data_IF_939839496058
#
_entry.id   IF_939839496058
#
_cell.length_a   1.000
_cell.length_b   1.000
_cell.length_c   1.000
_cell.angle_alpha   90.00
_cell.angle_beta   90.00
_cell.angle_gamma   90.00
#
_symmetry.space_group_name_H-M   'P 1'
#
loop_
_entity.id
_entity.type
_entity.pdbx_description
1 polymer ?
#
# COMPACT_ATOMS: atom_id res chain seq x y z
N UNK A 1 13.95 -24.37 2.88
CA UNK A 1 13.37 -23.71 4.00
C UNK A 1 12.72 -22.33 3.67
N UNK A 2 11.65 -21.90 4.50
CA UNK A 2 11.70 -20.22 4.61
C UNK A 2 11.32 -19.63 5.85
N UNK A 3 11.80 -18.33 6.19
CA UNK A 3 11.21 -18.02 7.06
C UNK A 3 10.01 -17.40 7.41
N UNK A 4 9.44 -16.72 6.15
CA UNK A 4 8.56 -15.63 6.03
C UNK A 4 7.79 -16.34 5.11
N UNK A 5 6.34 -16.92 5.37
CA UNK A 5 5.38 -16.98 3.64
C UNK A 5 4.55 -15.94 3.77
N UNK A 6 4.29 -15.55 2.67
CA UNK A 6 2.75 -14.26 1.99
C UNK A 6 1.93 -15.37 1.24
N UNK A 7 0.72 -15.20 1.70
CA UNK A 7 -0.15 -16.09 1.02
C UNK A 7 -1.23 -14.49 0.70
N UNK A 8 -0.75 -14.06 -0.73
CA UNK A 8 -1.58 -13.09 -1.14
C UNK A 8 -0.46 -11.86 -1.81
N UNK A 9 -0.25 -11.73 -2.93
CA UNK A 9 0.99 -10.59 -3.67
C UNK A 9 0.35 -9.53 -3.84
N UNK A 10 -0.80 -8.86 -3.66
CA UNK A 10 -1.39 -7.48 -3.76
C UNK A 10 -0.51 -6.71 -2.91
N UNK A 11 -1.22 -6.17 -1.53
CA UNK A 11 0.21 -5.13 -1.00
C UNK A 11 0.90 -6.36 0.06
N UNK A 12 0.74 -7.52 0.49
CA UNK A 12 1.76 -8.12 0.93
C UNK A 12 2.78 -8.43 -0.05
N UNK A 13 3.22 -8.22 -0.75
CA UNK A 13 4.14 -8.17 -1.57
C UNK A 13 5.36 -7.15 -1.29
N UNK A 14 5.17 -5.95 -0.72
CA UNK A 14 5.41 -4.56 -0.49
C UNK A 14 6.45 -4.95 1.28
N UNK A 15 5.80 -5.95 1.53
CA UNK A 15 6.11 -6.32 3.02
C UNK A 15 7.22 -6.93 2.73
N UNK A 16 6.72 -8.04 1.70
CA UNK A 16 7.18 -9.53 1.38
C UNK A 16 8.98 -9.01 0.62
N UNK A 17 8.90 -7.81 -0.06
CA UNK A 17 10.12 -7.49 -0.77
C UNK A 17 10.84 -6.65 0.37
N UNK A 18 10.09 -6.16 1.42
CA UNK A 18 11.04 -5.52 2.33
C UNK A 18 12.20 -6.03 3.42
N UNK A 19 11.52 -7.64 3.31
CA UNK A 19 11.80 -8.48 4.01
C UNK A 19 12.98 -9.19 3.45
N UNK A 20 12.78 -9.47 2.54
CA UNK A 20 13.97 -10.00 1.12
C UNK A 20 14.82 -9.36 1.41
N UNK A 21 14.51 -8.18 1.14
CA UNK A 21 15.63 -6.62 1.31
C UNK A 21 16.85 -6.85 2.58
N UNK A 22 16.09 -7.12 3.82
CA UNK A 22 16.62 -7.25 5.23
C UNK A 22 17.33 -9.17 5.00
N UNK A 23 17.19 -9.51 4.08
CA UNK A 23 17.90 -10.77 3.98
C UNK A 23 17.14 -12.36 4.68
N UNK A 24 16.10 -12.23 4.71
CA UNK A 24 14.89 -13.31 4.87
C UNK A 24 14.77 -14.18 4.13
N UNK A 25 14.63 -15.24 4.00
CA UNK A 25 14.60 -16.02 2.94
C UNK A 25 13.31 -16.23 3.05
N UNK A 26 12.30 -15.56 1.99
CA UNK A 26 10.52 -15.41 1.53
C UNK A 26 9.82 -16.39 0.65
N UNK A 27 9.06 -16.57 0.94
CA UNK A 27 8.04 -17.48 -0.07
C UNK A 27 6.26 -15.88 -0.32
N UNK A 28 6.45 -16.19 -1.44
CA UNK A 28 5.24 -15.28 -1.78
C UNK A 28 4.07 -15.98 -2.54
N UNK A 29 3.13 -16.72 -2.22
CA UNK A 29 2.00 -17.28 -2.87
C UNK A 29 1.27 -16.89 -3.59
N UNK A 30 0.85 -16.55 -4.76
CA UNK A 30 -0.40 -15.94 -5.02
C UNK A 30 -1.12 -17.02 -6.11
N UNK A 31 -2.59 -16.50 -5.88
CA UNK A 31 -3.51 -17.25 -6.95
C UNK A 31 -2.93 -16.96 -8.63
N UNK A 32 -2.92 -15.80 -8.71
CA UNK A 32 -2.73 -15.29 -10.34
C UNK A 32 -1.58 -14.93 -10.86
N UNK A 33 -0.84 -14.78 -12.24
CA UNK A 33 0.44 -14.62 -12.04
C UNK A 33 1.05 -12.63 -11.71
N UNK A 34 1.75 -12.99 -10.90
CA UNK A 34 2.25 -11.44 -10.70
C UNK A 34 1.79 -10.51 -11.89
N UNK A 35 1.46 -9.36 -10.90
CA UNK A 35 1.27 -8.17 -11.74
C UNK A 35 -0.28 -8.14 -12.22
N UNK A 36 -0.85 -9.07 -12.19
CA UNK A 36 -2.59 -8.66 -12.64
C UNK A 36 -3.60 -8.73 -12.04
N UNK A 37 -3.52 -8.04 -10.99
CA UNK A 37 -3.92 -7.34 -10.00
C UNK A 37 -4.14 -5.47 -11.06
N UNK A 38 -5.44 -5.59 -11.16
CA UNK A 38 -5.31 -3.96 -11.83
C UNK A 38 -6.38 -3.13 -11.01
N UNK A 39 -5.84 -3.10 -10.10
CA UNK A 39 -6.16 -2.20 -8.30
C UNK A 39 -5.24 -0.97 -8.56
N UNK A 40 -5.79 0.03 -8.99
CA UNK A 40 -4.86 1.54 -8.07
C UNK A 40 -4.67 1.28 -6.86
N UNK A 41 -3.81 1.64 -6.49
CA UNK A 41 -3.58 1.82 -4.50
C UNK A 41 -3.61 3.78 -4.26
N UNK A 42 -4.43 3.82 -3.64
CA UNK A 42 -4.93 5.13 -3.39
C UNK A 42 -3.84 5.30 -1.92
N UNK A 43 -3.02 5.92 -1.72
CA UNK A 43 -2.34 5.97 -0.69
C UNK A 43 -1.56 7.53 -0.66
N UNK A 44 -1.56 8.03 0.90
CA UNK A 44 -1.02 8.99 0.85
C UNK A 44 0.84 9.21 0.90
N UNK A 45 0.82 10.75 0.31
CA UNK A 45 2.49 10.85 0.27
C UNK A 45 3.58 10.63 1.57
N UNK A 46 2.77 10.37 2.84
CA UNK A 46 3.38 9.86 3.95
C UNK A 46 3.60 8.49 4.38
N UNK A 47 2.51 7.84 4.07
CA UNK A 47 2.45 6.65 3.99
C UNK A 47 3.76 5.70 2.63
N UNK A 48 3.70 6.45 2.08
CA UNK A 48 4.77 6.29 1.03
C UNK A 48 6.09 6.46 0.96
N UNK A 49 6.56 7.61 1.51
CA UNK A 49 7.36 8.32 2.57
C UNK A 49 8.39 7.01 3.11
N UNK A 50 7.60 6.34 4.24
CA UNK A 50 7.76 5.02 4.67
C UNK A 50 8.60 4.04 3.73
N UNK A 51 8.24 3.60 3.20
CA UNK A 51 8.35 3.03 1.80
C UNK A 51 9.69 3.58 1.20
N UNK A 52 9.94 4.75 1.36
CA UNK A 52 11.31 5.35 0.16
C UNK A 52 12.79 5.39 1.42
N UNK A 53 11.80 5.37 3.09
CA UNK A 53 13.04 5.18 3.96
C UNK A 53 13.08 3.88 4.02
N UNK A 54 12.52 2.92 3.87
CA UNK A 54 12.67 1.23 4.07
C UNK A 54 13.73 1.11 3.26
N UNK A 55 13.77 1.84 1.37
CA UNK A 55 14.95 1.65 0.71
C UNK A 55 14.14 0.77 -0.04
N UNK A 56 12.59 0.49 -0.09
CA UNK A 56 11.86 -0.07 -0.83
C UNK A 56 11.80 0.45 -2.77
N UNK A 57 11.55 2.00 -2.73
CA UNK A 57 11.79 2.74 -3.49
C UNK A 57 12.84 3.73 -3.64
N UNK A 58 13.22 4.95 -4.79
CA UNK A 58 14.33 5.68 -5.15
C UNK A 58 12.99 6.83 -4.44
N UNK A 59 12.98 8.09 -4.78
CA UNK A 59 11.86 8.83 -5.20
C UNK A 59 11.63 9.36 -6.39
N UNK A 60 12.59 8.91 -7.08
CA UNK A 60 12.64 9.25 -8.64
C UNK A 60 11.57 7.63 -9.11
N UNK A 61 11.69 6.65 -8.79
CA UNK A 61 11.21 5.08 -9.28
C UNK A 61 9.44 6.07 -8.08
N UNK A 62 9.15 6.17 -7.35
CA UNK A 62 7.76 6.61 -6.62
C UNK A 62 7.37 7.99 -7.45
N UNK A 63 7.57 8.83 -8.07
CA UNK A 63 7.37 9.87 -8.90
C UNK A 63 7.29 9.57 -10.07
N UNK A 64 7.66 8.19 -10.67
CA UNK A 64 7.84 7.41 -12.09
C UNK A 64 6.23 6.49 -12.11
N UNK A 65 5.57 6.04 -10.97
CA UNK A 65 4.81 4.99 -10.56
C UNK A 65 3.51 5.88 -10.14
N UNK A 66 2.96 7.45 -9.95
CA UNK A 66 1.67 8.34 -9.71
C UNK A 66 1.11 8.33 -10.68
N UNK A 67 0.19 7.14 -11.03
CA UNK A 67 -0.71 7.34 -12.12
C UNK A 67 -1.72 9.01 -12.09
N UNK A 68 -2.13 9.19 -10.62
CA UNK A 68 -3.08 10.86 -10.66
C UNK A 68 -2.73 11.27 -9.63
N UNK A 69 -2.29 12.11 -9.11
CA UNK A 69 -2.48 13.36 -7.98
C UNK A 69 -3.74 13.66 -7.59
N UNK A 70 -4.22 13.60 -6.15
CA UNK A 70 -5.70 14.15 -6.24
C UNK A 70 -5.23 15.57 -4.58
N UNK A 71 -5.58 16.81 -5.51
CA UNK A 71 -5.40 17.95 -4.33
C UNK A 71 -6.29 17.55 -3.16
N UNK A 72 -7.61 17.04 -3.53
CA UNK A 72 -8.38 16.76 -2.49
C UNK A 72 -9.01 15.52 -3.13
N UNK A 73 -9.67 14.48 -2.05
CA UNK A 73 -9.85 13.25 -2.21
C UNK A 73 -10.40 12.60 -0.95
N UNK A 74 -11.98 12.02 -1.43
CA UNK A 74 -12.65 11.21 -0.14
C UNK A 74 -12.45 10.36 -0.19
N UNK A 75 -11.52 9.86 0.80
CA UNK A 75 -10.96 8.73 1.41
C UNK A 75 -11.42 8.47 2.22
N UNK A 76 -12.97 7.98 2.49
CA UNK A 76 -13.76 7.20 3.37
C UNK A 76 -14.46 5.63 3.15
N UNK A 77 -13.93 5.04 3.80
CA UNK A 77 -14.54 3.40 3.78
C UNK A 77 -15.49 3.21 3.93
N UNK A 78 -16.48 2.34 3.12
CA UNK A 78 -18.21 2.34 3.31
C UNK A 78 -18.49 1.89 4.57
N UNK A 79 -19.08 3.20 5.30
CA UNK A 79 -19.60 3.07 6.57
C UNK A 79 -21.06 3.13 7.04
N UNK A 80 -22.11 2.94 5.78
CA UNK A 80 -23.04 3.43 5.92
C UNK A 80 -24.29 2.45 6.63
N UNK A 81 -23.35 0.99 6.75
CA UNK A 81 -23.83 0.50 7.92
C UNK A 81 -23.70 0.27 9.28
N UNK A 82 -22.51 1.43 9.96
CA UNK A 82 -22.11 1.50 10.88
C UNK A 82 -23.41 2.12 11.63
N UNK A 83 -23.46 1.96 13.34
CA UNK A 83 -23.92 3.22 13.19
C UNK A 83 -22.88 4.70 13.86
N UNK A 84 -23.50 5.52 13.98
CA UNK A 84 -22.71 6.88 14.07
C UNK A 84 -21.67 7.12 15.00
N UNK A 85 -21.43 6.15 16.08
CA UNK A 85 -20.43 6.11 17.00
C UNK A 85 -19.35 5.22 16.41
N UNK A 86 -19.36 4.59 15.41
CA UNK A 86 -18.49 3.27 15.22
C UNK A 86 -18.05 4.18 13.79
N UNK A 87 -18.37 5.17 13.24
CA UNK A 87 -18.19 6.12 12.02
C UNK A 87 -16.33 6.03 12.34
N UNK A 88 -15.68 5.46 11.23
CA UNK A 88 -14.33 6.56 11.00
C UNK A 88 -14.26 7.73 11.04
N UNK A 89 -13.59 8.69 11.53
CA UNK A 89 -13.48 9.87 10.89
C UNK A 89 -13.16 10.53 9.85
N UNK A 90 -14.02 11.03 8.70
CA UNK A 90 -13.62 11.71 7.58
C UNK A 90 -12.38 12.45 7.93
N UNK A 91 -11.72 11.48 6.73
CA UNK A 91 -10.04 12.10 7.12
C UNK A 91 -9.94 13.06 6.19
N UNK A 92 -10.04 14.83 6.39
CA UNK A 92 -10.00 15.66 5.63
C UNK A 92 -8.25 16.38 5.72
N UNK A 93 -7.57 16.46 4.60
CA UNK A 93 -6.18 17.31 4.21
C UNK A 93 -6.36 18.26 4.15
N UNK A 94 -5.76 19.40 5.30
CA UNK A 94 -6.18 20.72 5.63
C UNK A 94 -6.14 21.80 4.71
N UNK A 95 -5.43 21.79 3.25
CA UNK A 95 -5.08 22.80 1.85
C UNK A 95 -4.58 22.67 0.98
N UNK A 96 -5.61 22.78 0.12
CA UNK A 96 -5.08 22.67 -1.35
C UNK A 96 -3.96 23.02 -2.16
#
# INVERSE_FOLDING_TARGET
>A
TYDLIYIGGALGVIHAAVMAQRGYRVLLVERLPFGRMNREWNISREEFQSLINLGLFTPTEFESIIAREYIDGFNKFFDSNNPPHLKAAILHTPTV
#
